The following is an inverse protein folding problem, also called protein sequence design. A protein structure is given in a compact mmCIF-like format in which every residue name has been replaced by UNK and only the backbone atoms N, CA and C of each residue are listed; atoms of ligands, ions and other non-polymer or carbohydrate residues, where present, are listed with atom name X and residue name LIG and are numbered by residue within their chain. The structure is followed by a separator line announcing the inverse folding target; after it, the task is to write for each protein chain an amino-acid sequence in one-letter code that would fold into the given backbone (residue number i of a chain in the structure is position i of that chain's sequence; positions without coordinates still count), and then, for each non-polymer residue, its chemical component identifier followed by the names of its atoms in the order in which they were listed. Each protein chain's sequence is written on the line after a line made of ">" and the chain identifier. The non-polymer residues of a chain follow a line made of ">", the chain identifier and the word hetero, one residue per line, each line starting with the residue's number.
data_IF_249535393176
#
_entry.id   IF_249535393176
#
_cell.length_a   1.000
_cell.length_b   1.000
_cell.length_c   1.000
_cell.angle_alpha   90.00
_cell.angle_beta   90.00
_cell.angle_gamma   90.00
#
_symmetry.space_group_name_H-M   'P 1'
#
loop_
_entity.id
_entity.type
_entity.pdbx_description
1 polymer ?
#
# COMPACT_ATOMS: atom_id res chain seq x y z
N UNK A 1 -31.07 -31.25 -18.59
CA UNK A 1 -30.74 -30.34 -19.30
C UNK A 1 -29.92 -29.03 -18.16
N UNK A 2 -28.57 -30.03 -18.92
CA UNK A 2 -27.58 -28.89 -18.24
C UNK A 2 -27.40 -27.72 -19.17
N UNK A 3 -27.16 -26.51 -17.57
CA UNK A 3 -26.93 -25.10 -18.64
C UNK A 3 -25.30 -25.31 -17.93
N UNK A 4 -24.25 -25.02 -18.82
CA UNK A 4 -22.73 -24.61 -18.85
C UNK A 4 -22.81 -23.28 -18.54
N UNK A 5 -22.85 -22.95 -17.15
CA UNK A 5 -22.40 -21.34 -16.83
C UNK A 5 -20.65 -20.70 -17.41
N UNK A 6 -21.06 -20.33 -18.93
CA UNK A 6 -19.32 -19.88 -19.21
C UNK A 6 -18.74 -18.92 -18.37
N UNK A 7 -18.07 -18.98 -17.14
CA UNK A 7 -17.00 -17.82 -17.35
C UNK A 7 -16.36 -17.17 -18.21
N UNK A 8 -16.72 -15.99 -18.77
CA UNK A 8 -15.70 -15.49 -19.76
C UNK A 8 -14.73 -14.50 -18.95
N UNK A 9 -13.71 -14.71 -18.80
CA UNK A 9 -12.24 -14.14 -18.37
C UNK A 9 -12.56 -12.88 -19.41
N UNK A 10 -12.89 -11.88 -19.01
CA UNK A 10 -12.15 -10.51 -19.38
C UNK A 10 -11.18 -10.36 -19.45
N UNK A 11 -10.21 -10.46 -20.06
CA UNK A 11 -8.78 -9.81 -20.16
C UNK A 11 -9.03 -8.19 -20.65
N UNK A 12 -9.28 -7.55 -19.92
CA UNK A 12 -8.92 -5.68 -20.06
C UNK A 12 -7.54 -5.86 -20.30
N UNK A 13 -7.54 -5.87 -21.94
CA UNK A 13 -6.08 -4.63 -22.49
C UNK A 13 -6.84 -3.38 -22.59
N UNK A 14 -6.68 -2.57 -21.67
CA UNK A 14 -7.10 -1.20 -21.44
C UNK A 14 -5.76 -0.22 -22.17
N UNK A 15 -5.54 -0.62 -23.49
CA UNK A 15 -4.45 0.32 -24.13
C UNK A 15 -4.85 2.17 -23.56
N UNK A 16 -4.26 2.67 -22.51
CA UNK A 16 -4.53 4.03 -22.36
C UNK A 16 -3.72 4.84 -23.28
N UNK A 17 -4.33 5.90 -24.15
CA UNK A 17 -3.55 6.76 -24.76
C UNK A 17 -3.88 8.53 -23.92
N UNK A 18 -2.99 8.86 -23.18
CA UNK A 18 -2.87 9.91 -22.81
C UNK A 18 -2.10 10.60 -23.89
N UNK A 19 -2.52 11.98 -23.80
CA UNK A 19 -1.96 12.41 -24.90
C UNK A 19 -0.51 13.39 -24.28
N UNK A 20 0.90 12.53 -24.50
CA UNK A 20 1.97 12.58 -23.96
C UNK A 20 2.22 11.55 -24.34
N UNK A 21 3.48 10.77 -22.82
CA UNK A 21 4.12 9.72 -23.13
C UNK A 21 3.19 8.57 -23.27
N UNK A 22 3.06 8.07 -23.94
CA UNK A 22 1.82 6.53 -23.67
C UNK A 22 3.00 5.49 -23.00
N UNK A 23 1.51 5.19 -21.56
CA UNK A 23 1.87 4.19 -21.03
C UNK A 23 1.81 2.81 -21.33
N UNK A 24 2.84 1.93 -21.07
CA UNK A 24 2.48 0.10 -21.28
C UNK A 24 2.30 -0.17 -19.81
N UNK A 25 1.23 -0.52 -19.44
CA UNK A 25 0.64 -1.72 -17.99
C UNK A 25 0.41 -3.06 -18.58
N UNK A 26 1.20 -3.72 -17.51
CA UNK A 26 0.82 -5.27 -17.77
C UNK A 26 0.72 -5.82 -16.25
N UNK A 27 -0.29 -6.75 -16.61
CA UNK A 27 -0.49 -7.15 -15.22
C UNK A 27 0.39 -8.80 -15.15
N UNK A 28 0.94 -8.98 -14.06
CA UNK A 28 2.24 -9.92 -13.01
C UNK A 28 1.70 -10.71 -11.86
N UNK A 29 2.34 -11.67 -11.98
CA UNK A 29 2.24 -12.83 -10.74
C UNK A 29 3.29 -13.23 -10.72
N UNK A 30 3.94 -12.61 -9.05
CA UNK A 30 5.33 -12.66 -8.98
C UNK A 30 5.32 -14.23 -7.49
N UNK A 31 5.71 -15.41 -7.86
CA UNK A 31 5.63 -16.21 -6.63
C UNK A 31 6.78 -15.80 -5.67
N UNK A 32 6.74 -15.83 -4.75
CA UNK A 32 7.46 -15.59 -3.49
C UNK A 32 7.62 -16.43 -2.16
N UNK A 33 8.74 -16.60 -1.44
CA UNK A 33 8.49 -17.91 -0.53
C UNK A 33 8.40 -16.92 0.61
N UNK A 34 7.91 -16.99 1.68
CA UNK A 34 8.10 -16.30 2.77
C UNK A 34 8.49 -17.23 3.87
N UNK A 35 9.26 -17.36 4.78
CA UNK A 35 9.52 -18.32 6.16
C UNK A 35 10.09 -17.38 7.08
N UNK A 36 8.81 -16.80 7.89
CA UNK A 36 8.68 -16.32 9.11
C UNK A 36 8.17 -16.45 10.39
N UNK A 37 8.23 -16.06 11.45
CA UNK A 37 7.53 -16.04 12.73
C UNK A 37 6.51 -15.40 12.96
N UNK A 38 4.96 -15.60 13.12
CA UNK A 38 4.16 -14.94 13.52
C UNK A 38 3.67 -15.20 14.79
N UNK A 39 3.31 -13.93 15.77
CA UNK A 39 2.05 -14.36 16.26
C UNK A 39 1.42 -15.67 16.51
N UNK A 40 1.01 -16.44 17.63
CA UNK A 40 0.25 -17.66 16.98
C UNK A 40 -1.16 -17.25 17.75
N UNK A 41 -1.20 -16.17 18.47
CA UNK A 41 -2.92 -15.39 18.71
C UNK A 41 -2.64 -13.98 17.66
N UNK A 42 -3.38 -13.95 17.07
CA UNK A 42 -3.57 -12.83 15.47
C UNK A 42 -3.59 -11.30 16.12
N UNK A 43 -4.27 -11.51 17.55
CA UNK A 43 -4.31 -9.80 17.94
C UNK A 43 -3.49 -9.61 19.15
N UNK A 44 -2.70 -10.59 18.99
CA UNK A 44 -1.31 -10.00 20.23
C UNK A 44 -0.85 -9.19 19.47
N UNK A 45 -0.52 -7.88 20.33
CA UNK A 45 0.25 -6.80 19.78
C UNK A 45 1.79 -7.10 19.58
N UNK A 46 1.78 -6.48 18.30
CA UNK A 46 3.50 -6.74 17.65
C UNK A 46 4.50 -7.22 18.64
N UNK A 47 3.98 -7.16 19.67
CA UNK A 47 5.55 -7.13 20.69
C UNK A 47 6.70 -8.28 20.14
N UNK A 48 6.31 -8.78 18.94
CA UNK A 48 6.89 -9.71 18.47
C UNK A 48 8.24 -9.82 18.02
N UNK A 49 9.06 -8.99 17.81
CA UNK A 49 10.70 -8.63 17.76
C UNK A 49 11.29 -8.97 19.51
N UNK A 50 10.22 -9.00 20.58
CA UNK A 50 10.29 -9.45 21.82
C UNK A 50 9.37 -10.79 22.65
N UNK A 51 8.89 -11.32 21.67
CA UNK A 51 8.14 -12.19 21.77
C UNK A 51 8.77 -13.85 22.15
N UNK A 52 8.55 -14.13 23.48
CA UNK A 52 8.97 -15.56 24.11
C UNK A 52 8.73 -16.79 22.30
N UNK A 53 9.73 -17.35 22.36
CA UNK A 53 9.78 -17.92 21.33
C UNK A 53 8.44 -19.09 21.52
N UNK A 54 7.64 -19.18 22.61
CA UNK A 54 7.00 -20.43 22.46
C UNK A 54 5.53 -19.47 22.29
N UNK A 55 5.34 -17.90 22.09
CA UNK A 55 4.30 -17.39 21.36
C UNK A 55 4.23 -17.30 20.11
N UNK A 56 5.42 -17.96 19.56
CA UNK A 56 5.20 -17.65 18.01
C UNK A 56 4.96 -18.93 17.26
N UNK A 57 5.04 -18.92 16.25
CA UNK A 57 4.43 -20.66 14.98
C UNK A 57 5.12 -19.47 13.83
N UNK A 58 5.55 -20.56 12.95
CA UNK A 58 6.56 -20.38 11.66
C UNK A 58 5.32 -20.31 10.81
N UNK A 59 5.36 -19.69 9.71
CA UNK A 59 4.78 -19.84 8.24
C UNK A 59 5.68 -19.53 7.32
N UNK A 60 6.00 -20.63 6.68
CA UNK A 60 7.07 -21.60 5.38
C UNK A 60 5.91 -21.83 4.54
N UNK A 61 5.92 -21.10 3.60
CA UNK A 61 4.67 -21.22 2.34
C UNK A 61 5.52 -20.56 0.73
N UNK A 62 4.73 -20.39 0.15
CA UNK A 62 4.84 -19.90 -1.37
C UNK A 62 3.60 -19.26 -1.85
N UNK A 63 3.61 -17.95 -1.82
CA UNK A 63 2.56 -17.51 -2.56
C UNK A 63 3.01 -16.73 -4.00
N UNK A 64 1.77 -16.38 -4.60
CA UNK A 64 1.29 -15.90 -5.78
C UNK A 64 0.98 -14.41 -5.40
N UNK A 65 1.76 -13.53 -5.76
CA UNK A 65 1.44 -11.80 -5.77
C UNK A 65 1.27 -11.14 -6.92
N UNK A 66 0.26 -10.57 -7.00
CA UNK A 66 -0.07 -9.96 -8.53
C UNK A 66 -0.02 -8.62 -7.90
N UNK A 67 0.27 -7.93 -9.26
CA UNK A 67 0.29 -6.31 -9.59
C UNK A 67 0.69 -5.94 -10.87
N UNK A 68 0.29 -4.66 -10.99
CA UNK A 68 0.16 -4.21 -12.36
C UNK A 68 1.31 -3.36 -12.19
N UNK A 69 2.30 -3.68 -13.55
CA UNK A 69 3.43 -2.73 -14.08
C UNK A 69 3.00 -1.74 -14.85
N UNK A 70 3.24 -0.93 -14.60
CA UNK A 70 3.24 0.25 -15.91
C UNK A 70 4.65 0.93 -15.87
N UNK A 71 4.85 1.56 -17.17
CA UNK A 71 6.43 2.00 -17.58
C UNK A 71 5.99 2.93 -18.59
N UNK A 72 7.03 4.08 -19.12
CA UNK A 72 7.22 4.53 -19.86
C UNK A 72 7.42 4.11 -21.19
N UNK A 73 6.74 4.15 -22.34
CA UNK A 73 7.42 3.59 -23.46
C UNK A 73 8.55 4.02 -24.54
N UNK A 74 9.18 4.93 -23.94
CA UNK A 74 10.34 5.63 -24.40
C UNK A 74 11.49 5.85 -23.54
N UNK A 75 11.66 5.40 -22.34
CA UNK A 75 12.89 5.45 -21.38
C UNK A 75 13.50 4.24 -21.38
N UNK A 76 15.03 4.14 -21.62
CA UNK A 76 15.96 3.21 -21.57
C UNK A 76 15.83 2.78 -19.84
N UNK A 77 15.12 1.64 -19.61
CA UNK A 77 15.19 1.55 -18.79
C UNK A 77 16.61 1.19 -17.29
N UNK A 78 17.26 0.98 -18.09
CA UNK A 78 18.68 0.50 -18.08
C UNK A 78 19.39 0.64 -16.83
N UNK A 79 19.52 1.82 -16.05
CA UNK A 79 19.85 2.65 -14.89
C UNK A 79 18.59 2.99 -14.11
N UNK A 80 17.39 2.53 -14.37
CA UNK A 80 16.20 3.41 -13.37
C UNK A 80 15.66 2.35 -12.15
N UNK A 81 15.39 3.53 -11.57
CA UNK A 81 14.48 3.38 -10.24
C UNK A 81 13.18 2.78 -10.66
N UNK A 82 12.42 1.78 -9.79
CA UNK A 82 10.96 1.37 -9.89
C UNK A 82 10.44 2.11 -8.81
N UNK A 83 9.07 2.20 -8.53
CA UNK A 83 8.56 2.49 -7.62
C UNK A 83 7.52 1.18 -7.67
N UNK A 84 7.71 0.75 -6.01
CA UNK A 84 6.68 -0.39 -5.52
C UNK A 84 5.36 0.77 -5.03
N UNK A 85 4.71 0.30 -5.54
CA UNK A 85 3.15 0.71 -4.80
C UNK A 85 2.02 0.30 -3.87
N UNK A 86 1.89 -0.01 -2.69
CA UNK A 86 1.57 -0.55 -1.47
C UNK A 86 0.46 -0.02 -1.33
N UNK A 87 -0.90 -0.70 -1.51
CA UNK A 87 -2.07 -0.14 -1.16
C UNK A 87 -2.37 -0.28 0.40
N UNK A 88 -3.72 0.64 0.78
CA UNK A 88 -3.86 0.53 2.50
C UNK A 88 -4.77 -0.85 2.49
N UNK A 89 -5.18 -0.54 3.44
CA UNK A 89 -6.41 -1.73 4.58
C UNK A 89 -7.95 -1.42 3.67
N UNK A 90 -8.15 -2.53 3.61
CA UNK A 90 -9.08 -2.83 2.57
C UNK A 90 -9.08 -2.15 1.18
N UNK A 91 -8.40 -1.82 0.37
CA UNK A 91 -7.76 -1.78 -0.62
C UNK A 91 -7.07 -2.31 -1.72
N UNK A 92 -6.93 -2.34 -3.20
CA UNK A 92 -6.54 -3.00 -4.21
C UNK A 92 -5.10 -2.22 -4.83
N UNK A 93 -4.39 -2.84 -5.69
CA UNK A 93 -3.69 -1.96 -6.47
C UNK A 93 -4.22 -0.78 -7.13
N UNK A 94 -5.80 -1.19 -7.40
CA UNK A 94 -6.61 -0.08 -8.27
C UNK A 94 -6.99 1.04 -7.59
N UNK A 95 -5.98 1.49 -6.08
CA UNK A 95 -6.01 2.63 -5.42
C UNK A 95 -5.05 3.70 -6.18
N UNK A 96 -3.96 2.69 -6.59
CA UNK A 96 -2.80 3.54 -7.54
C UNK A 96 -3.23 4.00 -8.58
N UNK A 97 -4.45 3.17 -9.31
CA UNK A 97 -4.99 3.59 -10.40
C UNK A 97 -6.50 3.01 -10.92
N UNK A 98 -7.31 3.80 -10.46
CA UNK A 98 -8.49 3.55 -10.55
C UNK A 98 -8.95 3.01 -12.19
N UNK A 99 -9.26 2.23 -12.45
CA UNK A 99 -9.60 1.26 -13.78
C UNK A 99 -10.70 2.05 -14.70
N UNK A 100 -11.32 3.41 -14.64
CA UNK A 100 -12.50 4.16 -14.82
C UNK A 100 -11.75 5.37 -15.87
N UNK A 101 -12.20 5.40 -16.77
CA UNK A 101 -12.01 6.45 -18.15
C UNK A 101 -12.26 8.04 -17.15
N UNK A 102 -13.60 8.38 -16.26
CA UNK A 102 -14.08 9.26 -15.25
C UNK A 102 -12.54 9.67 -14.53
N UNK A 103 -11.93 8.45 -13.84
CA UNK A 103 -11.16 8.80 -12.83
C UNK A 103 -9.21 8.77 -13.51
N UNK A 104 -9.36 8.81 -14.50
CA UNK A 104 -7.92 8.77 -14.70
C UNK A 104 -6.76 9.75 -14.28
N UNK A 105 -7.44 11.12 -14.34
CA UNK A 105 -6.45 12.11 -13.27
C UNK A 105 -6.44 11.80 -11.51
N UNK A 106 -7.21 10.65 -11.29
CA UNK A 106 -6.51 10.16 -10.26
C UNK A 106 -5.53 8.90 -10.06
N UNK A 107 -5.12 8.38 -11.11
CA UNK A 107 -4.01 7.39 -11.61
C UNK A 107 -2.89 8.32 -11.13
N UNK A 108 -2.39 7.45 -9.81
CA UNK A 108 -0.56 7.80 -10.08
C UNK A 108 0.35 7.60 -10.77
N UNK A 109 -0.60 6.12 -11.14
CA UNK A 109 0.50 5.26 -12.29
C UNK A 109 1.12 5.99 -13.33
N UNK A 110 -0.32 6.56 -13.72
CA UNK A 110 -0.55 7.13 -15.12
C UNK A 110 0.23 8.04 -15.14
N UNK A 111 -0.05 9.07 -14.05
CA UNK A 111 0.92 10.59 -13.47
C UNK A 111 2.46 10.05 -13.49
N UNK A 112 2.79 9.18 -12.94
CA UNK A 112 4.28 8.66 -12.54
C UNK A 112 4.84 8.26 -13.86
N UNK A 113 4.40 7.42 -14.99
CA UNK A 113 4.58 7.04 -16.08
C UNK A 113 5.09 8.12 -16.89
N UNK A 114 3.84 9.31 -17.00
CA UNK A 114 3.92 10.66 -17.26
C UNK A 114 5.27 11.28 -17.24
N UNK A 115 5.68 10.74 -16.25
CA UNK A 115 6.89 11.79 -15.47
C UNK A 115 8.13 10.81 -15.18
N UNK A 116 8.42 9.83 -16.45
CA UNK A 116 9.19 8.96 -16.92
C UNK A 116 9.59 7.63 -15.47
N UNK A 117 8.87 7.86 -14.89
CA UNK A 117 9.38 6.94 -13.62
C UNK A 117 7.91 5.60 -13.82
N UNK A 118 8.51 4.11 -13.97
CA UNK A 118 8.06 3.25 -13.59
C UNK A 118 7.56 2.83 -12.57
N UNK A 119 6.48 2.08 -12.05
CA UNK A 119 5.90 1.75 -11.30
C UNK A 119 5.08 0.57 -11.05
N UNK A 120 5.32 -0.20 -9.77
CA UNK A 120 4.51 -1.80 -10.02
C UNK A 120 3.72 -1.65 -8.50
N UNK A 121 2.21 -1.42 -8.91
CA UNK A 121 1.46 -1.74 -7.71
C UNK A 121 1.06 -3.09 -7.95
N UNK A 122 0.91 -3.62 -6.48
CA UNK A 122 0.71 -4.55 -5.56
C UNK A 122 -0.33 -4.82 -4.96
N UNK A 123 -1.36 -6.05 -5.29
CA UNK A 123 -1.96 -6.57 -4.44
C UNK A 123 -1.86 -7.24 -2.96
N UNK A 124 -1.41 -6.86 -2.36
CA UNK A 124 -0.47 -7.30 -0.90
C UNK A 124 -1.14 -8.89 -0.22
N UNK A 125 -0.57 -9.85 0.36
CA UNK A 125 -0.73 -10.74 0.47
C UNK A 125 -2.27 -10.85 1.16
N UNK A 126 -3.04 -11.83 0.62
CA UNK A 126 -4.14 -12.05 1.12
C UNK A 126 -5.69 -11.09 0.67
N UNK A 127 -5.47 -10.02 -0.68
CA UNK A 127 -5.93 -9.45 -0.73
C UNK A 127 -6.24 -9.56 -2.28
N UNK A 128 -7.45 -8.91 -3.17
CA UNK A 128 -6.93 -8.98 -4.42
C UNK A 128 -7.07 -9.85 -5.44
N UNK A 129 -6.02 -10.08 -6.30
CA UNK A 129 -5.50 -11.30 -6.74
C UNK A 129 -4.95 -12.23 -7.06
N UNK A 130 -4.06 -11.42 -5.39
CA UNK A 130 -2.99 -12.43 -4.66
C UNK A 130 -3.45 -13.39 -3.98
N UNK A 131 -2.73 -14.39 -3.77
CA UNK A 131 -2.89 -15.69 -2.86
C UNK A 131 -3.58 -15.00 -1.79
N UNK A 132 -5.10 -15.45 -1.45
CA UNK A 132 -5.64 -15.43 -0.25
C UNK A 132 -5.37 -16.64 0.76
N UNK A 133 -4.65 -16.93 1.61
CA UNK A 133 -4.38 -17.71 2.57
C UNK A 133 -5.56 -18.37 3.32
N UNK A 134 -6.41 -19.86 2.94
CA UNK A 134 -7.23 -20.32 3.77
C UNK A 134 -7.66 -19.74 5.29
N UNK A 135 -6.66 -19.71 5.92
CA UNK A 135 -6.29 -19.11 7.83
C UNK A 135 -5.68 -17.98 7.35
N UNK A 136 -7.26 -16.69 7.92
CA UNK A 136 -6.40 -15.23 8.04
C UNK A 136 -5.35 -15.00 8.29
N UNK A 137 -5.05 -16.00 10.29
CA UNK A 137 -3.98 -15.59 10.85
C UNK A 137 -2.81 -16.15 10.50
N UNK A 138 -2.52 -16.11 9.17
CA UNK A 138 -1.54 -16.34 8.13
C UNK A 138 -1.12 -14.83 7.67
N UNK A 139 -2.02 -13.85 7.60
CA UNK A 139 -2.06 -12.77 7.09
C UNK A 139 -1.82 -12.14 8.09
N UNK A 140 -0.34 -11.65 8.78
CA UNK A 140 -0.15 -10.82 9.69
C UNK A 140 0.91 -9.84 9.10
N UNK A 141 1.07 -8.91 10.12
CA UNK A 141 2.69 -7.89 9.52
C UNK A 141 3.91 -8.76 8.79
N UNK A 142 4.37 -9.44 9.84
CA UNK A 142 5.32 -10.46 8.72
C UNK A 142 5.17 -10.31 7.91
N UNK A 143 4.53 -11.80 7.48
CA UNK A 143 4.26 -12.28 6.42
C UNK A 143 3.76 -11.29 5.18
N UNK A 144 2.99 -10.39 5.48
CA UNK A 144 2.29 -9.56 4.33
C UNK A 144 3.90 -8.79 4.18
N UNK A 145 4.80 -8.30 5.08
CA UNK A 145 5.94 -7.63 4.60
C UNK A 145 6.83 -7.78 4.03
N UNK A 146 7.59 -9.94 4.63
CA UNK A 146 8.27 -10.17 3.78
C UNK A 146 8.03 -10.69 2.41
N UNK A 147 6.50 -10.99 2.11
CA UNK A 147 6.17 -11.16 0.84
C UNK A 147 6.23 -9.88 -0.18
N UNK A 148 6.02 -8.66 0.65
CA UNK A 148 6.38 -7.39 -0.78
C UNK A 148 8.27 -6.83 -0.01
N UNK A 149 8.64 -7.42 0.61
CA UNK A 149 10.10 -7.58 0.19
C UNK A 149 10.63 -8.15 -0.74
N UNK A 150 10.50 -9.68 -0.93
CA UNK A 150 10.13 -10.60 -1.61
C UNK A 150 10.16 -10.35 -3.39
N UNK A 151 8.66 -9.44 -3.51
CA UNK A 151 8.52 -8.69 -4.60
C UNK A 151 9.82 -7.55 -4.96
N UNK A 152 10.27 -6.90 -3.91
CA UNK A 152 11.35 -6.03 -4.55
C UNK A 152 12.59 -6.41 -4.69
N UNK A 153 13.04 -7.65 -4.03
CA UNK A 153 14.28 -8.11 -4.75
C UNK A 153 13.85 -8.84 -5.85
N UNK A 154 12.18 -9.23 -5.82
CA UNK A 154 12.59 -9.46 -7.73
C UNK A 154 12.30 -8.42 -8.59
N UNK A 155 12.21 -7.42 -7.96
CA UNK A 155 12.40 -6.13 -8.81
C UNK A 155 13.64 -5.73 -9.23
N UNK A 156 14.67 -6.08 -8.35
CA UNK A 156 16.35 -6.05 -8.36
C UNK A 156 17.16 -6.72 -9.33
N UNK A 157 16.47 -8.12 -8.63
CA UNK A 157 17.36 -9.46 -8.96
C UNK A 157 16.73 -10.12 -10.61
N UNK A 158 15.66 -9.89 -11.15
CA UNK A 158 15.33 -10.45 -12.18
C UNK A 158 14.22 -9.75 -13.47
N UNK A 159 14.20 -10.17 -14.47
CA UNK A 159 13.24 -9.39 -15.11
C UNK A 159 11.74 -9.73 -15.20
N UNK A 160 10.95 -9.01 -14.94
CA UNK A 160 9.98 -9.25 -14.47
C UNK A 160 8.94 -9.21 -15.91
N UNK A 161 8.93 -8.42 -16.76
CA UNK A 161 8.66 -8.23 -18.21
C UNK A 161 9.62 -8.33 -19.26
N UNK A 162 9.31 -8.86 -20.12
CA UNK A 162 10.07 -9.32 -21.28
C UNK A 162 10.99 -8.28 -21.61
N UNK A 163 12.28 -7.92 -21.94
CA UNK A 163 12.85 -6.64 -22.28
C UNK A 163 13.44 -5.48 -21.15
N UNK A 164 12.64 -5.59 -20.24
CA UNK A 164 12.66 -4.94 -19.09
C UNK A 164 13.86 -5.44 -18.35
N UNK A 165 15.42 -4.75 -17.57
CA UNK A 165 16.37 -5.33 -17.06
C UNK A 165 15.55 -5.38 -15.93
N UNK A 166 16.77 -6.00 -14.23
CA UNK A 166 16.08 -5.34 -13.27
C UNK A 166 16.40 -3.97 -12.83
N UNK A 167 15.80 -3.50 -11.89
CA UNK A 167 16.35 -2.20 -11.68
C UNK A 167 16.84 -2.27 -10.24
N UNK A 168 18.15 -0.90 -10.45
CA UNK A 168 19.01 -0.64 -9.60
C UNK A 168 18.15 -0.12 -8.30
N UNK A 169 17.33 0.46 -8.20
CA UNK A 169 16.90 1.02 -7.25
C UNK A 169 15.22 0.80 -7.07
N UNK A 170 15.12 0.46 -6.24
CA UNK A 170 13.32 -0.11 -5.57
C UNK A 170 13.07 1.23 -4.33
N UNK A 171 12.14 2.27 -4.73
CA UNK A 171 11.40 3.16 -4.02
C UNK A 171 10.36 2.34 -3.80
N UNK A 172 9.70 2.11 -1.78
CA UNK A 172 8.64 2.04 -1.28
C UNK A 172 7.59 3.24 -1.30
N UNK A 173 6.68 2.81 -1.94
CA UNK A 173 5.57 3.98 -1.47
C UNK A 173 4.70 3.61 -1.18
N UNK A 174 3.94 3.03 0.13
CA UNK A 174 2.76 3.08 0.93
C UNK A 174 1.57 3.61 1.03
N UNK A 175 0.82 3.32 1.26
CA UNK A 175 -0.50 4.27 1.78
C UNK A 175 -1.19 3.38 2.99
N UNK A 176 -1.38 4.07 4.03
CA UNK A 176 -2.21 3.58 5.06
C UNK A 176 -1.72 2.21 5.70
N UNK A 177 -1.92 1.45 5.76
CA UNK A 177 -1.54 0.05 5.79
C UNK A 177 -0.51 -0.28 5.28
N UNK A 178 -0.55 0.00 4.17
CA UNK A 178 1.12 -0.20 3.08
C UNK A 178 2.02 0.50 3.57
N UNK A 179 1.85 1.61 3.86
CA UNK A 179 2.88 2.87 4.86
C UNK A 179 3.56 1.45 5.82
N UNK A 180 2.71 0.80 7.06
CA UNK A 180 2.67 0.69 8.19
C UNK A 180 3.31 -0.62 7.41
N UNK A 181 3.24 -1.78 6.48
CA UNK A 181 3.67 -2.48 5.83
C UNK A 181 5.47 -1.85 5.62
N UNK A 182 5.69 -1.51 4.92
CA UNK A 182 7.11 -0.87 4.94
C UNK A 182 7.74 -0.45 6.19
N UNK A 183 6.93 0.33 6.64
CA UNK A 183 7.52 0.80 8.27
C UNK A 183 8.32 -0.57 9.32
N UNK A 184 7.29 -1.42 8.53
CA UNK A 184 7.66 -2.76 9.47
C UNK A 184 8.83 -3.63 8.85
N UNK A 185 8.99 -3.66 7.43
CA UNK A 185 9.99 -4.16 6.64
C UNK A 185 11.73 -3.33 7.24
N UNK A 186 11.37 -1.62 7.47
CA UNK A 186 12.39 -0.94 7.95
C UNK A 186 12.36 -1.40 9.07
N UNK A 187 12.08 -1.86 10.19
CA UNK A 187 12.35 -2.46 11.42
C UNK A 187 12.95 -3.73 11.52
N UNK A 188 12.15 -4.31 10.64
CA UNK A 188 12.99 -6.01 10.59
C UNK A 188 14.48 -5.93 10.11
N UNK A 189 14.48 -5.24 8.44
CA UNK A 189 15.25 -5.38 7.60
C UNK A 189 16.69 -4.55 8.31
N UNK A 190 16.27 -3.06 8.76
CA UNK A 190 17.30 -2.39 9.24
C UNK A 190 17.59 -1.58 8.63
N UNK A 191 19.67 -1.68 8.42
CA UNK A 191 20.34 -1.30 7.33
C UNK A 191 20.45 -2.25 6.17
N UNK A 192 20.05 -3.50 6.25
CA UNK A 192 19.74 -4.45 4.66
C UNK A 192 18.68 -4.11 4.36
N UNK A 193 17.86 -2.94 4.74
CA UNK A 193 16.46 -2.67 3.79
C UNK A 193 16.93 -2.98 2.24
N UNK A 194 15.86 -3.99 1.45
CA UNK A 194 15.95 -3.82 0.09
C UNK A 194 15.39 -2.25 -0.44
N UNK A 195 14.65 -1.40 -0.39
CA UNK A 195 14.24 -0.23 -0.43
C UNK A 195 15.29 0.72 -0.33
N UNK A 196 15.47 1.50 -1.03
CA UNK A 196 16.34 2.41 -1.23
C UNK A 196 15.76 4.17 -1.03
N UNK A 197 14.39 4.05 -0.69
CA UNK A 197 13.94 4.96 0.08
C UNK A 197 12.16 4.64 0.29
N UNK A 198 11.86 5.31 0.98
CA UNK A 198 10.23 5.14 1.50
C UNK A 198 9.70 6.32 1.70
N UNK A 199 8.59 6.25 0.89
CA UNK A 199 7.41 7.64 0.71
C UNK A 199 6.09 6.89 1.42
N UNK A 200 5.49 7.32 2.98
CA UNK A 200 4.79 6.59 3.45
C UNK A 200 3.75 7.53 3.27
N UNK A 201 2.61 7.55 3.03
CA UNK A 201 1.57 8.14 3.09
C UNK A 201 0.24 7.95 4.33
N UNK A 202 -0.45 8.65 4.33
CA UNK A 202 -1.28 8.32 5.23
C UNK A 202 -1.00 7.57 6.33
N UNK A 203 0.36 7.42 7.12
CA UNK A 203 0.80 6.84 8.16
C UNK A 203 1.25 7.74 9.41
N UNK A 204 1.12 7.92 10.61
CA UNK A 204 1.66 8.31 11.49
C UNK A 204 1.95 7.09 12.51
N UNK A 205 2.77 7.72 13.65
CA UNK A 205 3.00 6.54 14.68
C UNK A 205 1.87 6.24 16.12
N UNK A 206 1.31 7.21 16.17
CA UNK A 206 -0.02 7.26 16.65
C UNK A 206 -1.70 7.64 15.67
N UNK A 207 -2.62 6.74 15.89
CA UNK A 207 -4.03 6.97 15.52
C UNK A 207 -4.96 7.45 16.51
N UNK A 208 -4.69 8.72 17.04
CA UNK A 208 -6.11 9.14 17.46
C UNK A 208 -7.21 9.08 16.92
N UNK A 209 -7.49 8.72 15.75
CA UNK A 209 -8.90 8.77 15.27
C UNK A 209 -9.32 7.12 15.08
N UNK A 210 -8.66 5.94 15.94
CA UNK A 210 -8.44 4.80 15.01
C UNK A 210 -9.80 4.37 15.67
N UNK A 211 -10.20 5.15 17.17
CA UNK A 211 -11.62 4.42 17.55
C UNK A 211 -12.58 4.11 16.63
N UNK A 212 -13.04 5.30 15.53
CA UNK A 212 -13.75 5.37 15.14
C UNK A 212 -13.69 4.70 13.79
N UNK A 213 -12.93 3.99 13.49
CA UNK A 213 -12.19 3.01 12.41
C UNK A 213 -12.53 1.91 12.42
N UNK A 214 -12.49 1.53 13.98
CA UNK A 214 -12.42 0.18 14.26
C UNK A 214 -14.20 -0.22 14.33
N UNK A 215 -15.00 0.35 14.17
CA UNK A 215 -16.80 0.69 14.23
C UNK A 215 -17.10 0.38 13.07
N UNK A 216 -15.98 0.28 12.28
CA UNK A 216 -16.93 0.52 10.84
C UNK A 216 -16.35 -1.34 10.20
N UNK A 217 -15.53 -1.61 10.96
CA UNK A 217 -14.80 -3.27 10.13
C UNK A 217 -16.45 -4.17 10.55
N UNK A 218 -16.64 -5.06 9.33
CA UNK A 218 -17.40 -5.58 9.20
C UNK A 218 -16.57 -7.48 8.60
N UNK A 219 -17.10 -8.59 9.24
CA UNK A 219 -16.54 -9.66 8.70
C UNK A 219 -16.66 -9.91 7.20
N UNK A 220 -15.86 -9.67 6.22
CA UNK A 220 -16.20 -10.07 4.63
C UNK A 220 -16.99 -10.95 4.56
N UNK A 221 -17.17 -11.81 5.15
CA UNK A 221 -18.66 -13.08 4.56
C UNK A 221 -20.21 -12.46 5.07
N UNK A 222 -20.08 -11.56 5.78
CA UNK A 222 -21.72 -10.82 6.53
C UNK A 222 -21.50 -9.17 5.52
N UNK A 223 -20.58 -9.25 4.95
CA UNK A 223 -20.84 -7.47 4.27
C UNK A 223 -20.96 -8.19 2.92
N UNK A 224 -20.50 -8.70 1.80
CA UNK A 224 -20.84 -9.45 0.27
C UNK A 224 -20.77 -11.09 0.45
N UNK A 225 -21.86 -11.55 1.00
CA UNK A 225 -21.87 -13.08 0.91
C UNK A 225 -21.57 -13.82 0.10
N UNK A 226 -21.99 -13.22 -1.37
CA UNK A 226 -21.57 -13.10 -3.09
C UNK A 226 -20.10 -13.55 -3.35
N UNK A 227 -19.43 -12.51 -2.97
CA UNK A 227 -18.36 -12.36 -3.10
C UNK A 227 -17.08 -13.09 -1.85
N UNK A 228 -17.67 -12.85 -0.53
CA UNK A 228 -16.77 -13.33 0.56
C UNK A 228 -17.30 -14.83 1.21
N UNK A 229 -18.66 -15.02 1.03
CA UNK A 229 -19.05 -15.77 2.13
C UNK A 229 -18.27 -16.92 2.13
N UNK A 230 -17.25 -17.13 1.74
CA UNK A 230 -16.37 -18.60 1.71
C UNK A 230 -15.11 -17.87 2.33
N UNK A 231 -14.90 -16.99 2.68
CA UNK A 231 -13.93 -16.91 3.34
C UNK A 231 -13.81 -17.00 4.95
N UNK A 232 -12.46 -17.20 5.28
CA UNK A 232 -12.69 -17.42 7.26
C UNK A 232 -13.01 -16.06 7.68
N UNK A 233 -13.86 -16.42 8.91
CA UNK A 233 -14.28 -15.46 9.73
C UNK A 233 -13.24 -14.14 10.16
N UNK A 234 -12.05 -14.48 9.95
CA UNK A 234 -10.70 -13.18 10.45
C UNK A 234 -10.67 -11.95 8.85
N UNK A 235 -11.11 -12.51 7.93
CA UNK A 235 -11.01 -11.65 6.80
C UNK A 235 -12.13 -10.38 6.80
N UNK A 236 -12.15 -9.29 7.22
CA UNK A 236 -12.68 -8.14 7.49
C UNK A 236 -12.91 -7.60 5.88
N UNK A 237 -13.63 -6.64 6.16
CA UNK A 237 -14.10 -5.03 5.67
C UNK A 237 -14.72 -4.36 6.28
N UNK A 238 -14.26 -2.93 5.31
CA UNK A 238 -14.61 -1.79 5.89
C UNK A 238 -16.13 -1.19 5.26
N UNK A 239 -17.23 -0.75 6.16
CA UNK A 239 -18.20 -0.63 5.80
C UNK A 239 -18.44 0.76 5.52
N UNK A 240 -18.15 1.96 5.84
CA UNK A 240 -18.46 2.68 5.87
C UNK A 240 -16.77 3.79 5.24
N UNK A 241 -16.57 4.30 3.95
CA UNK A 241 -15.83 4.50 3.60
C UNK A 241 -15.41 6.29 3.49
N UNK A 242 -16.43 6.99 3.74
CA UNK A 242 -16.76 8.24 3.86
C UNK A 242 -15.63 8.37 5.02
N UNK A 243 -15.28 8.35 5.94
CA UNK A 243 -14.17 8.74 6.92
C UNK A 243 -12.67 8.48 6.35
N UNK A 244 -12.33 8.31 4.99
CA UNK A 244 -10.94 8.37 4.71
C UNK A 244 -11.05 9.45 3.81
N UNK A 245 -11.83 10.12 3.47
CA UNK A 245 -12.06 11.45 2.81
C UNK A 245 -12.35 12.58 3.47
N UNK A 246 -12.24 14.00 2.93
CA UNK A 246 -12.01 15.21 3.22
C UNK A 246 -13.43 15.07 4.20
N UNK A 247 -13.50 15.90 5.38
CA UNK A 247 -14.83 15.96 5.66
C UNK A 247 -15.88 16.84 4.93
N UNK A 248 -15.41 17.81 4.36
CA UNK A 248 -16.08 18.87 3.14
C UNK A 248 -16.05 17.68 1.62
N UNK A 249 -17.59 17.22 2.15
CA UNK A 249 -18.36 17.03 0.57
C UNK A 249 -17.91 16.90 -0.35
N UNK A 250 -17.40 18.44 -0.82
CA UNK A 250 -17.56 19.03 -1.82
C UNK A 250 -15.67 19.07 -2.53
N UNK A 251 -14.86 18.16 -1.18
CA UNK A 251 -13.97 17.75 -1.83
C UNK A 251 -13.54 16.83 -2.39
N UNK A 252 -14.31 15.89 -3.04
CA UNK A 252 -14.33 14.60 -3.67
C UNK A 252 -15.44 14.43 -4.69
N UNK A 253 -15.27 13.44 -5.28
CA UNK A 253 -16.58 13.10 -6.31
C UNK A 253 -17.19 12.05 -5.55
N UNK A 254 -18.88 12.38 -5.48
CA UNK A 254 -19.57 10.92 -4.70
C UNK A 254 -19.04 10.02 -5.71
N UNK A 255 -19.49 10.03 -6.95
CA UNK A 255 -19.35 8.62 -7.66
C UNK A 255 -17.77 7.96 -7.16
N UNK A 256 -16.71 8.94 -6.64
CA UNK A 256 -15.54 8.03 -6.54
C UNK A 256 -15.70 7.67 -5.06
N UNK A 257 -16.89 7.71 -4.34
CA UNK A 257 -17.11 6.85 -2.66
C UNK A 257 -17.74 5.23 -3.41
N UNK A 258 -18.56 5.95 -4.19
CA UNK A 258 -19.26 4.98 -5.00
C UNK A 258 -18.41 4.11 -5.23
N UNK A 259 -17.62 3.76 -6.20
CA UNK A 259 -16.40 3.08 -7.05
C UNK A 259 -15.75 2.95 -6.17
N UNK A 260 -15.15 3.53 -4.74
CA UNK A 260 -14.07 3.07 -3.67
C UNK A 260 -15.30 1.83 -3.15
N UNK A 261 -16.45 2.33 -2.63
CA UNK A 261 -17.05 1.34 -1.75
C UNK A 261 -17.11 -0.09 -2.63
N UNK A 262 -17.30 -0.04 -4.28
CA UNK A 262 -17.43 -1.06 -4.81
C UNK A 262 -16.20 -2.03 -5.32
N UNK A 263 -14.78 -1.33 -5.57
CA UNK A 263 -13.73 -1.98 -5.40
C UNK A 263 -13.21 -2.53 -3.84
N UNK A 264 -13.34 -2.16 -2.89
CA UNK A 264 -13.13 -1.93 -1.72
C UNK A 264 -12.69 -3.66 -1.51
N UNK A 265 -11.62 -4.37 -0.74
CA UNK A 265 -11.33 -5.90 -1.03
C UNK A 265 -11.50 -5.86 0.97
N UNK A 266 -10.75 -7.02 1.29
CA UNK A 266 -10.56 -7.27 2.40
C UNK A 266 -9.10 -7.16 2.96
N UNK A 267 -9.10 -7.42 4.43
CA UNK A 267 -7.81 -7.59 5.33
C UNK A 267 -7.85 -8.61 6.33
N UNK A 268 -7.29 -7.94 7.12
CA UNK A 268 -7.80 -9.50 8.29
C UNK A 268 -7.35 -8.77 9.54
N UNK A 269 -8.46 -8.92 10.54
CA UNK A 269 -8.31 -8.87 11.81
C UNK A 269 -6.79 -8.58 12.19
N UNK A 270 -6.02 -9.63 12.16
CA UNK A 270 -4.75 -9.60 12.59
C UNK A 270 -3.66 -8.04 12.14
N UNK A 271 -3.95 -8.13 10.57
CA UNK A 271 -3.40 -6.94 10.52
C UNK A 271 -4.17 -5.33 11.16
N UNK A 272 -5.16 -5.19 10.96
CA UNK A 272 -6.07 -4.44 11.23
C UNK A 272 -5.41 -4.61 13.28
N UNK A 273 -5.33 -4.85 14.22
CA UNK A 273 -5.18 -5.04 15.64
C UNK A 273 -3.82 -5.13 16.12
N UNK A 274 -2.56 -5.60 15.02
CA UNK A 274 -1.61 -4.68 14.84
C UNK A 274 -0.78 -3.82 14.86
N UNK A 275 -2.05 -3.03 14.29
CA UNK A 275 -1.59 -1.26 14.20
C UNK A 275 -1.90 -0.43 14.98
N UNK A 276 -1.21 -0.07 15.57
CA UNK A 276 0.29 0.46 15.36
C UNK A 276 1.44 0.01 15.91
N UNK A 277 2.63 0.13 15.29
CA UNK A 277 3.78 -0.94 15.60
C UNK A 277 4.62 0.54 16.37
N UNK A 278 4.08 1.24 16.85
CA UNK A 278 4.79 2.80 17.37
C UNK A 278 5.45 2.46 18.14
N UNK A 279 6.05 1.17 19.00
CA UNK A 279 6.63 1.07 20.28
C UNK A 279 8.00 0.76 19.06
N UNK A 280 8.04 0.96 18.26
CA UNK A 280 9.23 0.63 17.64
C UNK A 280 9.98 1.14 16.91
N UNK A 281 11.11 1.65 16.95
CA UNK A 281 11.94 2.35 15.94
C UNK A 281 13.09 1.22 15.22
N UNK A 282 12.70 2.13 13.81
CA UNK A 282 13.62 1.72 12.31
C UNK A 282 15.27 2.28 12.47
N UNK A 283 15.88 0.93 12.36
CA UNK A 283 17.54 1.11 12.04
C UNK A 283 17.84 1.35 10.13
N UNK A 284 16.31 1.91 9.78
CA UNK A 284 16.93 1.71 7.91
C UNK A 284 17.25 2.99 8.11
N UNK A 285 18.56 2.96 6.70
CA UNK A 285 19.35 4.17 6.84
C UNK A 285 18.99 5.21 5.74
N UNK A 286 18.04 4.51 5.06
CA UNK A 286 17.58 5.46 3.71
C UNK A 286 16.76 6.45 3.86
N UNK A 287 16.55 7.24 2.93
CA UNK A 287 15.90 8.47 2.94
C UNK A 287 14.13 8.46 3.10
N UNK A 288 13.38 9.01 3.85
CA UNK A 288 12.02 8.52 4.30
C UNK A 288 11.56 9.92 4.48
N UNK A 289 10.00 10.02 3.53
CA UNK A 289 9.12 11.23 3.84
C UNK A 289 8.21 10.35 3.94
N UNK A 290 7.18 10.83 5.27
CA UNK A 290 5.71 10.88 5.38
C UNK A 290 4.82 11.56 4.59
N UNK A 291 3.91 11.54 4.55
CA UNK A 291 2.83 12.16 3.75
C UNK A 291 1.18 12.28 4.35
N UNK A 292 0.97 13.34 4.22
CA UNK A 292 -0.70 13.01 5.47
C UNK A 292 -1.28 14.08 4.60
N UNK A 293 -2.35 14.02 4.52
CA UNK A 293 -3.45 15.01 4.22
C UNK A 293 -4.26 15.69 5.39
N UNK A 294 -3.80 16.85 5.56
CA UNK A 294 -4.60 18.11 6.28
C UNK A 294 -6.20 17.85 7.03
N UNK A 295 -6.68 17.40 5.97
CA UNK A 295 -8.39 16.88 6.54
C UNK A 295 -8.22 14.85 6.63
N UNK A 296 -6.89 14.66 6.51
CA UNK A 296 -7.10 12.83 7.34
C UNK A 296 -7.59 12.68 8.37
N UNK A 297 -9.55 12.14 8.63
CA UNK A 297 -9.68 12.26 9.73
C UNK A 297 -9.18 11.26 10.56
N UNK A 298 -8.61 10.08 10.34
CA UNK A 298 -8.08 9.10 10.65
C UNK A 298 -6.33 9.42 11.32
N UNK A 299 -5.25 10.21 11.23
CA UNK A 299 -4.20 10.91 11.32
C UNK A 299 -4.45 11.95 11.92
N UNK A 300 -5.13 13.14 11.37
CA UNK A 300 -4.56 14.05 11.46
C UNK A 300 -5.74 15.00 12.18
N UNK A 301 -7.14 13.98 12.61
CA UNK A 301 -7.47 14.92 13.59
C UNK A 301 -7.46 15.57 14.93
N UNK A 302 -8.50 16.36 15.27
CA UNK A 302 -8.07 17.44 16.48
C UNK A 302 -6.37 18.09 16.30
N UNK A 303 -6.58 18.77 14.55
CA UNK A 303 -5.38 19.88 14.67
C UNK A 303 -4.34 19.11 14.50
N UNK A 304 -4.03 17.92 14.72
CA UNK A 304 -2.71 17.52 14.61
C UNK A 304 -1.28 17.21 13.98
N UNK A 305 -1.91 17.32 12.67
CA UNK A 305 -0.75 18.06 11.62
C UNK A 305 -1.14 19.52 11.44
N UNK A 306 -1.67 20.64 12.13
CA UNK A 306 -1.34 21.74 11.93
C UNK A 306 0.43 22.45 12.16
N UNK A 307 0.65 21.64 13.27
CA UNK A 307 2.22 22.14 13.72
C UNK A 307 3.27 20.96 13.49
N UNK A 308 3.42 21.16 11.82
CA UNK A 308 4.41 20.22 10.93
C UNK A 308 5.38 20.00 11.69
N UNK A 309 6.48 20.81 12.53
CA UNK A 309 7.85 20.92 12.92
C UNK A 309 7.38 20.19 14.23
N UNK A 310 6.36 20.04 15.14
CA UNK A 310 6.56 19.39 15.76
C UNK A 310 6.31 18.13 15.73
N UNK A 311 5.41 18.05 14.57
CA UNK A 311 4.96 16.66 14.16
C UNK A 311 5.79 16.00 13.67
N UNK A 312 7.05 16.56 12.91
CA UNK A 312 8.42 16.00 12.37
C UNK A 312 9.22 15.67 13.45
N UNK A 313 9.77 16.54 14.48
CA UNK A 313 10.13 16.14 15.52
C UNK A 313 9.52 14.89 16.37
N UNK A 314 8.26 14.48 16.62
CA UNK A 314 8.28 13.18 17.22
C UNK A 314 7.88 11.98 16.73
N UNK A 315 7.14 12.54 15.35
CA UNK A 315 7.78 11.27 14.51
C UNK A 315 9.24 10.38 13.84
N UNK A 316 9.97 11.81 14.01
CA UNK A 316 11.49 11.51 13.85
C UNK A 316 11.85 10.20 14.88
N UNK A 317 11.94 10.46 15.91
CA UNK A 317 12.03 9.49 17.16
C UNK A 317 12.12 7.84 16.94
N UNK A 318 11.14 7.35 15.82
CA UNK A 318 10.46 6.28 15.25
C UNK A 318 11.59 5.76 14.07
N UNK A 319 12.82 6.81 13.56
CA UNK A 319 13.41 6.82 12.31
C UNK A 319 14.82 7.35 12.87
N UNK A 320 15.59 6.74 14.08
CA UNK A 320 16.66 7.07 14.31
C UNK A 320 17.60 7.16 13.36
N UNK A 321 17.87 6.19 12.80
CA UNK A 321 19.07 6.01 11.70
C UNK A 321 19.00 6.52 9.85
N UNK A 322 17.96 7.01 9.91
CA UNK A 322 17.32 7.01 8.55
C UNK A 322 18.15 8.52 8.00
N UNK A 323 18.66 8.50 6.79
CA UNK A 323 19.70 9.46 6.17
C UNK A 323 18.86 10.93 6.65
N UNK A 324 17.64 10.85 5.74
CA UNK A 324 16.55 11.97 5.92
C UNK A 324 15.42 11.36 6.32
N UNK A 325 14.70 12.54 6.83
CA UNK A 325 13.31 12.23 7.55
C UNK A 325 12.93 13.86 7.55
N UNK A 326 11.40 13.95 6.18
CA UNK A 326 10.69 14.59 6.33
C UNK A 326 9.19 14.46 6.85
N UNK A 327 8.21 15.60 7.25
CA UNK A 327 6.76 14.96 7.36
C UNK A 327 6.18 16.22 6.17
N UNK A 328 5.54 15.98 5.08
CA UNK A 328 4.61 16.60 4.25
C UNK A 328 3.41 17.21 4.28
N UNK A 329 3.11 17.79 4.71
CA UNK A 329 1.03 18.06 4.80
C UNK A 329 0.42 18.31 3.81
N UNK A 330 -0.30 17.61 3.04
CA UNK A 330 -0.84 17.96 1.79
C UNK A 330 -2.60 18.77 2.10
N UNK A 331 -2.98 19.82 1.71
CA UNK A 331 -3.56 21.17 2.11
C UNK A 331 -4.93 20.64 1.35
N UNK A 332 -5.94 20.22 1.86
CA UNK A 332 -7.25 19.85 1.45
C UNK A 332 -7.31 17.75 0.87
N UNK A 333 -6.38 17.29 1.17
CA UNK A 333 -6.54 16.07 1.48
C UNK A 333 -6.99 15.48 2.31
N UNK A 334 -7.42 14.68 2.35
CA UNK A 334 -8.13 13.33 3.43
C UNK A 334 -6.93 12.24 3.39
N UNK A 335 -7.62 11.39 3.95
CA UNK A 335 -6.29 10.06 4.37
C UNK A 335 -6.93 9.31 2.95
N UNK A 336 -7.71 9.33 1.78
CA UNK A 336 -7.70 8.96 0.79
C UNK A 336 -6.86 9.74 -0.40
N UNK A 337 -5.10 10.33 -0.45
CA UNK A 337 -4.99 11.65 -0.67
C UNK A 337 -5.26 11.09 -2.06
N UNK A 338 -5.19 10.41 -2.82
CA UNK A 338 -5.36 9.55 -4.15
C UNK A 338 -6.58 9.91 -4.77
N UNK A 339 -7.62 9.55 -3.73
CA UNK A 339 -8.95 9.92 -4.57
C UNK A 339 -9.90 10.57 -4.35
N UNK A 340 -9.27 12.10 -4.26
CA UNK A 340 -9.77 13.54 -3.50
C UNK A 340 -9.40 14.22 -5.39
N UNK A 341 -10.07 15.98 -4.89
CA UNK A 341 -9.53 16.39 -5.82
C UNK A 341 -8.54 17.00 -5.84
N UNK A 342 -7.76 17.18 -5.12
CA UNK A 342 -6.35 17.49 -4.60
C UNK A 342 -5.82 16.57 -5.19
N UNK A 343 -5.66 15.47 -5.56
CA UNK A 343 -4.90 14.45 -5.60
C UNK A 343 -3.88 14.63 -6.54
N UNK A 344 -4.12 15.64 -7.24
CA UNK A 344 -2.29 16.57 -7.90
C UNK A 344 -1.53 16.83 -7.05
N UNK A 345 -1.58 17.43 -5.91
CA UNK A 345 -0.73 17.73 -5.17
C UNK A 345 0.09 16.66 -4.65
N UNK A 346 -0.53 15.51 -4.02
CA UNK A 346 0.77 14.42 -3.48
C UNK A 346 1.49 13.89 -4.64
N UNK A 347 0.40 13.90 -5.64
CA UNK A 347 1.44 13.00 -7.21
C UNK A 347 2.42 13.81 -7.31
N UNK A 348 2.47 14.94 -7.43
CA UNK A 348 4.06 15.80 -7.45
C UNK A 348 4.54 15.45 -6.63
N UNK A 349 4.76 15.71 -5.52
CA UNK A 349 5.39 15.30 -4.33
C UNK A 349 5.84 14.02 -4.35
N UNK A 350 5.02 12.75 -4.43
CA UNK A 350 5.35 12.01 -4.69
C UNK A 350 7.02 11.50 -5.86
N UNK A 351 6.42 11.96 -7.23
CA UNK A 351 7.29 12.34 -7.77
C UNK A 351 8.25 12.89 -7.62
N UNK A 352 8.30 14.03 -6.95
CA UNK A 352 9.60 15.11 -6.10
C UNK A 352 10.80 14.22 -5.50
N UNK A 353 10.28 13.48 -4.55
CA UNK A 353 10.67 12.44 -3.76
C UNK A 353 11.12 11.20 -4.17
N UNK A 354 10.85 10.58 -4.76
CA UNK A 354 11.52 9.28 -6.30
C UNK A 354 12.55 10.31 -6.72
N UNK A 355 12.33 11.36 -7.56
CA UNK A 355 13.53 11.82 -8.00
C UNK A 355 14.97 12.27 -7.36
N UNK A 356 14.60 12.83 -6.01
CA UNK A 356 15.45 12.90 -5.05
C UNK A 356 15.93 11.50 -4.23
N UNK A 357 14.99 10.84 -3.86
CA UNK A 357 15.77 9.30 -3.52
C UNK A 357 16.55 8.65 -4.69
N UNK A 358 16.43 8.87 -5.92
CA UNK A 358 17.06 8.07 -6.79
C UNK A 358 17.91 8.69 -7.64
N UNK A 359 18.22 10.25 -7.30
CA UNK A 359 19.66 11.18 -7.68
C UNK A 359 18.95 11.52 -9.03
N UNK A 360 18.04 11.45 -9.34
CA UNK A 360 17.45 11.91 -11.09
C UNK A 360 17.15 13.46 -10.83
#
# INVERSE_FOLDING_TARGET
>A
MLLCAFWVLFHFLGFYTVSGASCDCSSIVIPVHVDVLVPKNPTDEFAGLKSNASSLRRVDDTYDIFGVFCRPDAVSLGESVVQLLVHGFTYTNQYWSPPVEEFQNYSYAAFSCEHGLPSFAVDWLGVGLSTRPKNSSDVQYPTAAAAVSEVALHLKTASIVPGVPPFKKVIGIGHSAGSTLLTFNAIVDGPQSIFDGLILTSSLSSLPGTVHSLSTLTPAQDDTPLRWGTLDPGYVTTSNRSMFYPADTTAFSPRMIEFDDFTKDVGTVSIFEQTPITSLTAQYTGPVVKIVGSEDQVFCAADRCVNVTALTASERVGWPAAQSFEIVVEQGNGHDMNLDFAAQGPFNTFVSFVNQFSGL
#
